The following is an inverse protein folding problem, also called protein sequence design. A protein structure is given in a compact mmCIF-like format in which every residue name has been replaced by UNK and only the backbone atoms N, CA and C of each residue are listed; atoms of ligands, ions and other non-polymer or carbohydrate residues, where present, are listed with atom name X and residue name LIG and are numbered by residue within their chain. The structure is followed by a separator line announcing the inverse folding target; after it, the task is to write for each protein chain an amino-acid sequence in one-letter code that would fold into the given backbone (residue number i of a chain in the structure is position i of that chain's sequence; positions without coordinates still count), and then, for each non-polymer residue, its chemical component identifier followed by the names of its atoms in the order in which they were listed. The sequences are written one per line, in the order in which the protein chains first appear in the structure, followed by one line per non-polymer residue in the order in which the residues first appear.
data_IF_722665901927
#
_entry.id   IF_722665901927
#
_cell.length_a   1.000
_cell.length_b   1.000
_cell.length_c   1.000
_cell.angle_alpha   90.00
_cell.angle_beta   90.00
_cell.angle_gamma   90.00
#
_symmetry.space_group_name_H-M   'P 1'
#
loop_
_entity.id
_entity.type
_entity.pdbx_description
1 polymer ?
#
# COMPACT_ATOMS: atom_id res chain seq x y z
N UNK A 1 -12.70 -22.68 -18.61
CA UNK A 1 -12.96 -22.16 -17.07
C UNK A 1 -12.02 -20.46 -17.32
N UNK A 2 -10.61 -20.90 -17.97
CA UNK A 2 -9.94 -19.44 -17.53
C UNK A 2 -10.64 -18.37 -18.64
N UNK A 3 -11.12 -18.81 -20.19
CA UNK A 3 -11.71 -17.71 -20.61
C UNK A 3 -12.68 -17.01 -19.95
N UNK A 4 -13.84 -17.81 -19.30
CA UNK A 4 -15.15 -17.89 -18.82
C UNK A 4 -14.16 -16.72 -17.37
N UNK A 5 -13.60 -17.56 -16.80
CA UNK A 5 -13.00 -16.37 -15.37
C UNK A 5 -12.44 -15.00 -16.05
N UNK A 6 -11.72 -15.03 -16.82
CA UNK A 6 -11.13 -13.47 -17.53
C UNK A 6 -12.29 -12.99 -17.67
N UNK A 7 -13.69 -13.29 -18.62
CA UNK A 7 -14.69 -12.17 -19.28
C UNK A 7 -15.70 -11.97 -17.96
N UNK A 8 -15.40 -12.87 -16.68
CA UNK A 8 -16.07 -11.86 -15.49
C UNK A 8 -14.84 -11.23 -14.97
N UNK A 9 -13.68 -11.44 -15.23
CA UNK A 9 -12.98 -10.28 -14.26
C UNK A 9 -12.99 -9.35 -15.23
N UNK A 10 -12.74 -9.10 -16.16
CA UNK A 10 -13.29 -7.50 -17.47
C UNK A 10 -14.63 -7.49 -17.32
N UNK A 11 -15.67 -7.82 -17.10
CA UNK A 11 -17.17 -7.27 -16.96
C UNK A 11 -16.80 -6.66 -15.56
N UNK A 12 -16.29 -7.15 -14.60
CA UNK A 12 -16.07 -6.58 -12.89
C UNK A 12 -15.37 -5.20 -12.98
N UNK A 13 -14.29 -5.07 -14.01
CA UNK A 13 -13.10 -4.14 -13.80
C UNK A 13 -13.62 -2.58 -14.14
N UNK A 14 -14.65 -2.97 -14.82
CA UNK A 14 -14.98 -1.39 -15.61
C UNK A 14 -15.89 -0.86 -13.99
N UNK A 15 -16.03 -1.63 -13.14
CA UNK A 15 -16.61 -1.16 -12.12
C UNK A 15 -15.41 -0.55 -11.02
N UNK A 16 -14.34 -0.78 -11.51
CA UNK A 16 -13.18 0.05 -10.77
C UNK A 16 -12.52 1.21 -10.81
N UNK A 17 -12.39 2.10 -10.01
CA UNK A 17 -11.44 3.29 -10.30
C UNK A 17 -9.92 3.13 -9.89
N UNK A 18 -9.06 2.21 -9.56
CA UNK A 18 -8.14 1.99 -8.71
C UNK A 18 -7.65 0.26 -9.19
N UNK A 19 -6.32 0.75 -9.65
CA UNK A 19 -5.84 -0.54 -10.06
C UNK A 19 -4.96 -1.19 -9.05
N UNK A 20 -5.29 -0.69 -7.38
CA UNK A 20 -5.41 -1.85 -6.02
C UNK A 20 -6.60 -2.76 -6.29
N UNK A 21 -7.88 -2.27 -6.88
CA UNK A 21 -9.00 -2.92 -6.69
C UNK A 21 -8.85 -4.39 -7.45
N UNK A 22 -8.48 -3.93 -8.77
CA UNK A 22 -7.93 -4.68 -9.88
C UNK A 22 -6.82 -6.01 -9.73
N UNK A 23 -5.69 -5.52 -8.58
CA UNK A 23 -5.07 -6.60 -7.74
C UNK A 23 -5.21 -7.44 -7.04
N UNK A 24 -6.38 -6.55 -6.33
CA UNK A 24 -7.00 -7.33 -5.25
C UNK A 24 -7.96 -8.59 -5.58
N UNK A 25 -8.76 -8.08 -6.90
CA UNK A 25 -9.35 -8.94 -7.21
C UNK A 25 -8.75 -10.34 -8.17
N UNK A 26 -8.17 -9.90 -8.99
CA UNK A 26 -6.71 -11.01 -9.61
C UNK A 26 -6.26 -11.77 -8.45
N UNK A 27 -5.71 -11.19 -7.69
CA UNK A 27 -5.51 -12.20 -6.50
C UNK A 27 -6.46 -13.38 -5.84
N UNK A 28 -7.39 -12.80 -5.70
CA UNK A 28 -8.65 -13.41 -4.73
C UNK A 28 -8.93 -15.00 -5.60
N UNK A 29 -8.95 -14.47 -6.56
CA UNK A 29 -9.38 -15.22 -8.34
C UNK A 29 -8.06 -16.52 -8.34
N UNK A 30 -6.93 -15.99 -8.54
CA UNK A 30 -5.86 -16.89 -8.63
C UNK A 30 -5.65 -18.15 -7.04
N UNK A 31 -6.31 -17.65 -5.98
CA UNK A 31 -6.68 -17.87 -4.78
C UNK A 31 -7.39 -19.21 -5.30
N UNK A 32 -9.00 -18.92 -5.56
CA UNK A 32 -9.97 -19.83 -6.20
C UNK A 32 -9.85 -20.72 -7.21
N UNK A 33 -9.04 -20.37 -8.59
CA UNK A 33 -8.64 -21.15 -9.48
C UNK A 33 -7.38 -22.15 -8.80
N UNK A 34 -6.62 -22.06 -8.24
CA UNK A 34 -5.78 -22.72 -7.09
C UNK A 34 -6.38 -23.89 -6.38
N UNK A 35 -7.62 -23.61 -6.27
CA UNK A 35 -8.92 -24.34 -5.43
C UNK A 35 -9.18 -25.11 -6.06
N UNK A 36 -9.81 -24.78 -7.30
CA UNK A 36 -10.42 -25.48 -8.34
C UNK A 36 -9.74 -26.91 -8.81
N UNK A 37 -8.30 -26.36 -9.16
CA UNK A 37 -7.14 -26.70 -9.78
C UNK A 37 -7.03 -27.64 -8.87
N UNK A 38 -6.85 -28.26 -7.59
CA UNK A 38 -7.11 -29.64 -6.57
C UNK A 38 -7.64 -30.01 -6.38
N UNK A 39 -9.37 -30.02 -6.57
CA UNK A 39 -10.93 -31.10 -6.89
C UNK A 39 -9.86 -32.21 -7.33
N UNK A 40 -10.27 -32.84 -7.23
CA UNK A 40 -10.13 -35.04 -7.98
C UNK A 40 -10.97 -34.79 -9.40
N UNK A 41 -11.87 -33.78 -9.56
CA UNK A 41 -12.71 -33.22 -10.59
C UNK A 41 -12.88 -32.46 -10.99
N UNK A 42 -11.92 -31.24 -11.39
CA UNK A 42 -11.46 -30.18 -11.57
C UNK A 42 -12.83 -29.96 -12.97
N UNK A 43 -13.09 -28.36 -12.62
CA UNK A 43 -14.34 -27.79 -13.12
C UNK A 43 -13.83 -27.31 -14.72
N UNK A 44 -13.92 -27.94 -15.86
CA UNK A 44 -13.66 -27.52 -17.22
C UNK A 44 -14.75 -26.50 -17.57
N UNK A 45 -15.29 -25.84 -17.52
CA UNK A 45 -15.74 -24.62 -16.97
C UNK A 45 -16.96 -23.83 -16.21
N UNK A 46 -17.15 -22.77 -16.12
CA UNK A 46 -18.43 -22.54 -15.30
C UNK A 46 -19.69 -23.36 -14.86
N UNK A 47 -20.15 -23.84 -16.08
CA UNK A 47 -21.19 -24.60 -16.05
C UNK A 47 -20.79 -25.85 -15.39
N UNK A 48 -19.72 -26.65 -15.14
CA UNK A 48 -19.55 -28.00 -14.29
C UNK A 48 -19.24 -27.26 -12.84
N UNK A 49 -19.17 -25.94 -12.42
CA UNK A 49 -19.66 -25.82 -10.73
C UNK A 49 -20.26 -26.37 -10.20
N UNK A 50 -20.15 -26.96 -9.08
CA UNK A 50 -20.90 -27.57 -8.30
C UNK A 50 -21.17 -27.22 -6.96
N UNK A 51 -22.64 -27.52 -6.45
CA UNK A 51 -22.76 -27.07 -5.33
C UNK A 51 -21.86 -27.69 -4.04
N UNK A 52 -21.31 -28.77 -4.08
CA UNK A 52 -20.21 -29.47 -3.17
C UNK A 52 -18.79 -28.83 -3.61
N UNK A 53 -18.35 -28.15 -4.66
CA UNK A 53 -17.38 -27.41 -4.67
C UNK A 53 -17.75 -26.01 -4.22
N UNK A 54 -18.44 -25.73 -4.15
CA UNK A 54 -18.95 -23.77 -3.32
C UNK A 54 -19.24 -24.51 -1.75
N UNK A 55 -19.60 -25.58 -1.14
CA UNK A 55 -19.52 -25.61 -0.06
C UNK A 55 -18.25 -26.18 0.68
N UNK A 56 -17.50 -27.26 0.24
CA UNK A 56 -15.67 -27.05 0.60
C UNK A 56 -14.75 -25.72 0.33
N UNK A 57 -15.00 -24.93 -0.76
CA UNK A 57 -14.69 -23.92 -1.23
C UNK A 57 -15.00 -22.44 0.62
N UNK A 58 -16.04 -22.24 0.50
CA UNK A 58 -16.94 -21.89 2.17
C UNK A 58 -16.13 -22.71 3.17
N UNK A 59 -16.32 -24.07 3.41
CA UNK A 59 -16.12 -24.37 4.64
C UNK A 59 -14.20 -23.90 5.01
N UNK A 60 -13.31 -24.01 4.00
CA UNK A 60 -12.26 -23.90 4.03
C UNK A 60 -11.65 -22.34 3.88
N UNK A 61 -12.85 -21.17 3.98
CA UNK A 61 -12.58 -19.78 4.33
C UNK A 61 -13.59 -18.77 4.92
N UNK A 62 -14.29 -19.51 5.64
CA UNK A 62 -15.70 -18.77 6.77
C UNK A 62 -15.09 -18.71 8.10
N UNK A 63 -13.97 -19.32 8.37
CA UNK A 63 -12.95 -19.40 9.65
C UNK A 63 -12.44 -17.86 9.99
N UNK A 64 -11.46 -17.28 8.73
CA UNK A 64 -11.22 -16.42 9.19
C UNK A 64 -11.57 -15.41 8.15
N UNK A 65 -10.51 -13.76 8.70
CA UNK A 65 -11.05 -12.63 8.11
C UNK A 65 -10.70 -12.55 6.83
N UNK A 66 -9.65 -12.90 6.55
CA UNK A 66 -9.03 -13.04 5.03
C UNK A 66 -9.76 -14.17 3.84
N UNK A 67 -9.82 -15.08 4.93
CA UNK A 67 -11.14 -15.89 3.46
C UNK A 67 -12.74 -15.58 3.67
N UNK A 68 -12.91 -14.60 4.64
CA UNK A 68 -14.62 -14.45 4.01
C UNK A 68 -14.37 -13.18 3.07
N UNK A 69 -13.19 -12.10 3.24
CA UNK A 69 -13.11 -11.25 2.24
C UNK A 69 -13.03 -12.28 0.71
N UNK A 70 -11.69 -13.13 0.58
CA UNK A 70 -12.01 -13.75 -0.38
C UNK A 70 -13.43 -14.79 -0.92
N UNK A 71 -13.82 -15.47 -0.09
CA UNK A 71 -15.52 -15.96 -0.22
C UNK A 71 -16.10 -14.89 -0.79
N UNK A 72 -16.31 -13.65 -0.70
CA UNK A 72 -17.22 -12.38 -1.06
C UNK A 72 -17.04 -11.87 -2.09
N UNK A 73 -15.56 -11.87 -2.73
CA UNK A 73 -14.93 -11.26 -3.69
C UNK A 73 -15.61 -12.04 -4.62
N UNK A 74 -14.98 -13.33 -4.39
CA UNK A 74 -15.15 -14.61 -5.80
C UNK A 74 -16.58 -14.68 -5.61
N UNK A 75 -17.63 -14.50 -4.59
CA UNK A 75 -19.31 -14.49 -4.97
C UNK A 75 -19.69 -13.33 -5.96
N UNK A 76 -19.13 -12.16 -6.02
CA UNK A 76 -19.19 -11.17 -6.39
C UNK A 76 -19.20 -11.48 -7.95
N UNK A 77 -18.10 -12.05 -8.30
CA UNK A 77 -17.40 -12.68 -9.89
C UNK A 77 -18.41 -13.56 -10.54
N UNK A 78 -18.30 -14.64 -9.66
CA UNK A 78 -19.26 -15.76 -9.95
C UNK A 78 -21.01 -15.40 -10.17
N UNK A 79 -21.28 -14.22 -9.23
CA UNK A 79 -22.68 -14.05 -9.28
C UNK A 79 -22.73 -12.90 -10.73
N UNK A 80 -22.06 -12.95 -11.63
CA UNK A 80 -22.10 -11.98 -12.82
C UNK A 80 -22.39 -12.75 -13.76
N UNK A 81 -22.23 -13.67 -13.67
CA UNK A 81 -22.66 -15.01 -14.97
C UNK A 81 -24.18 -15.62 -14.55
N UNK A 82 -24.75 -15.63 -15.59
CA UNK A 82 -26.26 -16.03 -15.81
C UNK A 82 -26.06 -17.57 -15.85
N UNK A 83 -25.16 -18.28 -16.17
CA UNK A 83 -25.12 -19.50 -15.91
C UNK A 83 -25.30 -20.40 -14.46
N UNK A 84 -25.18 -19.14 -13.16
CA UNK A 84 -24.76 -19.41 -12.03
C UNK A 84 -26.00 -18.96 -11.02
N UNK A 85 -26.95 -18.58 -11.88
CA UNK A 85 -28.07 -18.02 -11.32
C UNK A 85 -29.49 -19.06 -10.83
N UNK A 86 -29.22 -20.29 -10.90
CA UNK A 86 -30.19 -21.14 -11.01
C UNK A 86 -29.51 -22.33 -10.16
N UNK A 87 -30.66 -22.94 -9.88
CA UNK A 87 -30.01 -24.04 -9.19
C UNK A 87 -29.46 -23.84 -7.60
N UNK A 88 -28.94 -24.92 -7.71
CA UNK A 88 -28.01 -25.28 -5.85
C UNK A 88 -27.15 -24.12 -6.12
N UNK A 89 -26.30 -24.32 -7.01
CA UNK A 89 -24.73 -23.60 -7.14
C UNK A 89 -25.49 -22.24 -6.63
N UNK A 90 -26.89 -21.48 -7.56
CA UNK A 90 -26.96 -20.27 -7.10
C UNK A 90 -27.76 -20.34 -5.82
N UNK A 91 -28.04 -20.83 -4.77
CA UNK A 91 -28.63 -21.17 -3.38
C UNK A 91 -27.28 -21.38 -2.74
N UNK A 92 -26.18 -21.79 -3.19
CA UNK A 92 -24.85 -22.11 -2.63
C UNK A 92 -23.83 -20.34 -2.15
N UNK A 93 -23.94 -19.63 -3.24
CA UNK A 93 -23.85 -18.65 -3.74
C UNK A 93 -24.89 -17.45 -3.29
N UNK A 94 -26.41 -17.54 -2.92
CA UNK A 94 -26.86 -16.72 -2.44
C UNK A 94 -27.16 -17.33 -0.98
N UNK A 95 -26.05 -17.99 -0.27
CA UNK A 95 -26.14 -18.10 1.03
C UNK A 95 -24.73 -16.41 1.89
N UNK A 96 -25.22 -16.35 2.75
CA UNK A 96 -24.43 -15.23 3.63
C UNK A 96 -23.50 -15.08 4.00
N UNK A 97 -22.32 -14.48 3.79
CA UNK A 97 -21.00 -14.75 4.51
C UNK A 97 -20.88 -13.32 5.62
N UNK A 98 -20.56 -13.89 6.50
CA UNK A 98 -20.18 -13.07 7.90
C UNK A 98 -19.46 -12.22 7.41
N UNK A 99 -19.79 -11.10 8.17
CA UNK A 99 -18.68 -9.84 8.24
C UNK A 99 -17.82 -10.25 8.79
N UNK A 100 -16.39 -9.66 8.15
CA UNK A 100 -15.32 -9.89 9.31
C UNK A 100 -15.05 -8.77 10.09
N UNK A 101 -14.39 -9.38 11.56
CA UNK A 101 -14.27 -8.58 12.63
C UNK A 101 -13.23 -7.39 11.98
N UNK A 102 -13.78 -6.11 12.31
CA UNK A 102 -12.61 -4.89 11.55
C UNK A 102 -11.19 -5.18 12.50
N UNK A 103 -9.95 -4.92 11.89
CA UNK A 103 -8.87 -5.97 12.82
C UNK A 103 -7.98 -4.58 12.57
N UNK A 104 -8.76 -3.37 11.99
CA UNK A 104 -8.11 -2.12 12.51
C UNK A 104 -8.86 -1.56 13.94
N UNK A 105 -8.32 -1.75 14.99
CA UNK A 105 -8.72 -0.59 15.85
C UNK A 105 -8.41 0.72 15.79
N UNK A 106 -9.21 1.63 16.09
CA UNK A 106 -9.27 2.84 15.80
C UNK A 106 -8.74 3.44 17.06
N UNK A 107 -7.86 4.51 17.04
CA UNK A 107 -7.30 4.99 17.92
C UNK A 107 -8.11 5.58 18.82
N UNK A 108 -7.46 4.83 19.96
CA UNK A 108 -8.40 5.97 21.61
C UNK A 108 -8.17 7.46 21.39
N UNK A 109 -8.91 8.32 21.62
CA UNK A 109 -9.17 9.80 22.00
C UNK A 109 -7.35 10.29 22.05
N UNK A 110 -7.02 9.63 23.81
CA UNK A 110 -5.77 10.11 24.23
C UNK A 110 -4.70 9.42 22.98
N UNK A 111 -4.80 8.37 22.16
CA UNK A 111 -3.74 7.76 20.93
C UNK A 111 -3.75 8.66 20.28
N UNK A 112 -4.77 9.41 19.40
CA UNK A 112 -4.88 9.86 18.48
C UNK A 112 -4.48 11.26 18.80
N UNK A 113 -4.74 12.10 20.26
CA UNK A 113 -4.33 13.25 20.57
C UNK A 113 -2.76 13.26 20.50
N UNK A 114 -2.05 12.31 21.16
CA UNK A 114 -0.67 11.71 21.50
C UNK A 114 0.18 12.15 19.96
N UNK A 115 -0.90 11.61 19.06
CA UNK A 115 -0.30 11.02 17.82
C UNK A 115 -0.37 12.57 16.61
N UNK A 116 -1.55 13.52 17.04
CA UNK A 116 -1.90 14.62 16.55
C UNK A 116 -0.87 15.70 16.92
N UNK A 117 -0.66 16.01 18.00
CA UNK A 117 0.75 16.55 18.74
C UNK A 117 2.26 16.14 18.21
N UNK A 118 2.61 15.03 18.00
CA UNK A 118 3.63 14.34 17.89
C UNK A 118 4.02 15.08 16.51
N UNK A 119 3.07 14.43 15.72
CA UNK A 119 2.87 15.30 13.97
C UNK A 119 2.87 17.24 14.08
N UNK A 120 2.08 17.44 15.01
CA UNK A 120 2.18 19.18 14.85
C UNK A 120 3.72 19.47 15.30
N UNK A 121 4.50 19.02 16.64
CA UNK A 121 5.94 19.11 16.77
C UNK A 121 6.52 19.02 15.57
N UNK A 122 6.20 17.79 14.55
CA UNK A 122 7.15 17.68 13.87
C UNK A 122 7.27 18.68 12.58
N UNK A 123 5.63 18.96 11.98
CA UNK A 123 5.59 19.43 11.08
C UNK A 123 6.23 21.76 11.54
N UNK A 124 5.56 21.64 12.41
CA UNK A 124 6.37 23.18 13.43
C UNK A 124 7.72 23.33 13.28
N UNK A 125 8.64 21.77 13.09
CA UNK A 125 9.98 21.71 13.38
C UNK A 125 10.38 22.13 11.67
N UNK A 126 9.93 21.15 10.83
CA UNK A 126 9.98 21.11 9.68
C UNK A 126 9.88 22.33 9.08
N UNK A 127 9.23 23.30 9.33
CA UNK A 127 8.46 24.47 8.26
C UNK A 127 9.55 25.89 9.26
N UNK A 128 9.79 25.77 10.37
CA UNK A 128 11.01 26.71 10.73
C UNK A 128 12.17 26.30 9.92
N UNK A 129 12.35 24.89 9.68
CA UNK A 129 14.06 24.93 9.02
C UNK A 129 13.58 25.19 7.17
N UNK A 130 12.55 25.01 6.54
CA UNK A 130 12.16 25.95 5.38
C UNK A 130 12.18 27.29 6.00
N UNK A 131 11.68 28.07 6.48
CA UNK A 131 11.63 28.97 6.40
C UNK A 131 13.05 29.81 6.63
N UNK A 132 14.07 29.14 7.52
CA UNK A 132 15.08 29.58 8.27
C UNK A 132 16.20 29.21 6.75
N UNK A 133 16.15 28.12 6.71
CA UNK A 133 16.68 27.97 4.84
C UNK A 133 16.32 29.00 4.16
N UNK A 134 15.23 29.33 3.42
CA UNK A 134 14.72 30.39 2.55
C UNK A 134 15.51 31.90 3.17
N UNK A 135 15.92 32.35 4.09
CA UNK A 135 16.67 33.61 4.36
C UNK A 135 17.83 32.97 4.41
N UNK A 136 18.83 31.73 4.63
CA UNK A 136 19.61 31.83 3.80
C UNK A 136 20.31 31.25 2.72
N UNK A 137 19.28 31.05 1.81
CA UNK A 137 19.17 31.23 0.32
C UNK A 137 19.25 32.84 -0.19
N UNK A 138 18.15 33.28 0.38
CA UNK A 138 18.31 34.91 -0.09
C UNK A 138 19.76 35.05 0.25
N UNK A 139 20.51 35.12 1.45
CA UNK A 139 21.35 36.04 1.75
C UNK A 139 22.87 35.57 1.20
N UNK A 140 22.44 34.47 0.45
CA UNK A 140 23.75 33.76 -0.67
C UNK A 140 23.53 34.03 -1.65
N UNK A 141 22.82 34.29 -2.28
CA UNK A 141 21.97 35.01 -3.89
C UNK A 141 22.73 36.18 -3.64
N UNK A 142 22.50 37.00 -2.34
CA UNK A 142 22.38 38.42 -2.30
C UNK A 142 24.09 38.78 -2.20
N UNK A 143 24.97 37.44 -2.25
CA UNK A 143 26.61 37.70 -1.60
C UNK A 143 26.67 37.92 -0.36
N UNK A 144 26.04 38.08 0.46
CA UNK A 144 26.54 38.80 1.94
C UNK A 144 26.65 37.83 2.68
N UNK A 145 26.58 36.00 2.57
CA UNK A 145 27.60 35.49 3.58
C UNK A 145 29.18 34.95 3.10
N UNK A 146 29.92 35.01 4.17
CA UNK A 146 31.23 35.02 4.19
C UNK A 146 31.53 33.77 3.30
N UNK A 147 32.66 33.75 2.35
CA UNK A 147 33.46 32.63 1.54
C UNK A 147 33.92 31.46 2.34
N UNK A 148 33.84 30.35 2.09
CA UNK A 148 33.92 29.16 2.98
C UNK A 148 33.05 28.73 4.48
N UNK A 149 32.24 29.91 4.64
CA UNK A 149 30.94 29.84 6.05
C UNK A 149 30.38 28.55 5.42
N UNK A 150 29.97 28.22 6.45
CA UNK A 150 29.35 26.71 6.93
C UNK A 150 27.43 27.37 5.80
N UNK A 151 27.30 28.56 6.31
CA UNK A 151 26.19 29.21 5.70
C UNK A 151 26.05 29.21 4.41
N UNK A 152 26.98 29.79 4.09
CA UNK A 152 27.66 29.68 2.71
C UNK A 152 27.94 28.26 1.53
N UNK A 153 28.26 27.35 2.50
CA UNK A 153 28.00 26.33 1.90
C UNK A 153 26.68 25.70 1.91
N UNK A 154 26.02 25.94 2.75
CA UNK A 154 23.93 25.51 2.80
C UNK A 154 23.43 26.34 1.87
N UNK A 155 23.71 27.72 1.71
CA UNK A 155 23.10 28.45 0.54
C UNK A 155 23.65 27.80 -0.84
N UNK A 156 24.67 27.41 -1.32
CA UNK A 156 25.40 26.37 -2.47
C UNK A 156 24.31 25.21 -2.68
N UNK A 157 24.03 24.37 -1.68
CA UNK A 157 23.00 23.13 -2.06
C UNK A 157 21.76 24.20 -1.83
N UNK A 158 21.46 24.79 -0.82
CA UNK A 158 19.71 24.99 -1.40
C UNK A 158 19.55 25.72 -2.64
N UNK A 159 20.76 26.27 -3.54
CA UNK A 159 20.51 26.89 -5.00
C UNK A 159 20.05 25.72 -5.68
N UNK A 160 21.00 24.74 -5.67
CA UNK A 160 20.72 23.47 -6.35
C UNK A 160 19.40 22.90 -6.08
N UNK A 161 18.95 22.54 -4.92
CA UNK A 161 17.33 22.20 -4.79
C UNK A 161 16.87 22.87 -5.59
N UNK A 162 16.89 24.06 -5.03
CA UNK A 162 15.43 25.04 -5.73
C UNK A 162 15.48 25.58 -7.05
N UNK A 163 16.50 24.44 -7.81
CA UNK A 163 16.88 24.65 -9.24
C UNK A 163 16.48 23.56 -10.07
N UNK A 164 16.55 22.74 -9.13
CA UNK A 164 16.38 20.76 -9.78
C UNK A 164 15.17 19.91 -8.86
N UNK A 165 14.73 20.90 -7.73
CA UNK A 165 13.28 20.23 -7.07
C UNK A 165 14.38 18.83 -6.47
N UNK A 166 15.37 18.70 -6.29
CA UNK A 166 16.26 17.07 -5.60
C UNK A 166 17.28 17.51 -4.77
N UNK A 167 17.61 16.73 -3.80
CA UNK A 167 18.66 16.72 -2.86
C UNK A 167 19.86 16.01 -3.85
N UNK A 168 21.37 16.85 -3.50
CA UNK A 168 22.29 16.01 -4.00
C UNK A 168 22.55 15.11 -3.36
N UNK A 169 22.72 13.95 -4.24
CA UNK A 169 23.61 12.56 -3.71
C UNK A 169 24.79 12.59 -4.15
N UNK A 170 25.71 11.57 -3.37
CA UNK A 170 26.85 11.41 -3.52
C UNK A 170 26.83 9.82 -3.27
N UNK A 171 27.53 9.22 -4.47
CA UNK A 171 27.76 7.73 -4.71
C UNK A 171 28.85 7.35 -4.25
N UNK A 172 28.94 6.65 -3.39
CA UNK A 172 29.98 5.73 -2.07
C UNK A 172 30.66 5.15 -3.44
N UNK A 173 31.95 4.38 -2.99
CA UNK A 173 33.07 3.01 -3.23
C UNK A 173 31.88 2.13 -3.13
N UNK A 174 31.40 1.70 -2.19
CA UNK A 174 30.64 0.83 -1.64
C UNK A 174 29.24 0.55 -2.69
N UNK A 175 28.99 1.30 -3.85
CA UNK A 175 27.87 1.36 -4.58
C UNK A 175 26.50 2.04 -4.03
N UNK A 176 26.85 2.70 -2.66
CA UNK A 176 25.50 2.99 -1.88
C UNK A 176 25.40 4.69 -2.68
N UNK A 177 24.21 4.99 -2.36
CA UNK A 177 23.77 6.49 -2.62
C UNK A 177 23.65 6.91 -1.38
N UNK A 178 24.20 7.99 -0.95
CA UNK A 178 24.11 8.80 0.53
C UNK A 178 23.98 10.14 0.11
N UNK A 179 22.81 11.13 0.73
CA UNK A 179 22.63 12.23 0.48
C UNK A 179 24.17 12.62 0.61
N UNK A 180 24.59 14.11 0.11
CA UNK A 180 25.57 14.91 0.45
C UNK A 180 25.18 15.64 0.99
N UNK A 181 26.11 16.02 2.23
CA UNK A 181 25.39 17.42 3.47
C UNK A 181 24.46 17.07 4.02
N UNK A 182 24.18 15.69 4.49
CA UNK A 182 22.59 15.19 5.13
C UNK A 182 23.02 15.98 6.77
N UNK A 183 24.13 16.75 7.35
CA UNK A 183 24.20 17.51 8.72
C UNK A 183 23.93 19.16 8.06
N UNK A 184 24.11 19.11 7.10
CA UNK A 184 23.67 21.10 6.26
C UNK A 184 22.46 21.33 6.52
N UNK A 185 21.54 20.46 5.96
CA UNK A 185 20.41 20.65 5.86
C UNK A 185 19.53 20.38 6.83
N UNK A 186 20.19 19.98 8.41
CA UNK A 186 19.31 19.70 9.90
C UNK A 186 18.64 18.66 9.70
N UNK A 187 19.53 17.07 9.14
CA UNK A 187 18.90 15.84 9.19
C UNK A 187 19.67 15.53 10.62
N UNK A 188 19.20 15.38 11.74
CA UNK A 188 19.58 14.81 12.86
C UNK A 188 20.26 12.96 12.61
N UNK A 189 21.10 12.66 13.08
CA UNK A 189 21.44 11.82 12.93
C UNK A 189 20.29 10.71 13.52
N UNK A 190 20.10 9.63 12.98
CA UNK A 190 19.70 8.80 13.42
C UNK A 190 19.78 7.94 14.39
N UNK A 191 19.68 8.23 15.60
CA UNK A 191 20.45 7.47 16.80
C UNK A 191 19.67 6.20 16.82
N UNK A 192 19.52 5.37 16.13
CA UNK A 192 19.23 4.10 16.15
C UNK A 192 19.73 3.45 17.13
N UNK A 193 19.24 2.49 18.41
CA UNK A 193 19.66 1.90 19.81
C UNK A 193 20.83 1.08 19.20
N UNK A 194 22.45 1.69 19.86
CA UNK A 194 23.29 0.11 19.53
C UNK A 194 23.25 -0.54 20.18
N UNK A 195 22.76 -1.89 20.02
CA UNK A 195 23.59 -2.95 20.20
C UNK A 195 24.22 -3.19 20.52
N UNK A 196 25.00 -2.84 21.78
CA UNK A 196 26.46 -3.04 22.15
C UNK A 196 26.36 -4.68 22.63
N UNK A 197 27.69 -5.12 21.46
CA UNK A 197 28.33 -6.33 21.94
C UNK A 197 29.93 -6.41 22.70
N UNK A 198 29.37 -6.43 24.21
CA UNK A 198 30.63 -6.95 24.83
C UNK A 198 29.97 -8.81 25.40
#
# INVERSE_FOLDING_TARGET
MQHSLAALFAAQSRRWTSHSSADHYWNQLLVFVRFLSRLDNPPEDLDGLTAAALKRWRERNINTNTGRITLATIRVLLRADPRLHTGQVAEELARRVPQGTPSKQSYEDAEREQVLLTAQRQFRAAWMRIRDNTIVLERWRLGQLPEGSHEAQLGKVLEVIACTGDVPRARRSDGLTNLRHRGLLGGAPSNGPGDGCS
#
